data_IF_344663860301
#
_entry.id   IF_344663860301
#
_cell.length_a   1.000
_cell.length_b   1.000
_cell.length_c   1.000
_cell.angle_alpha   90.00
_cell.angle_beta   90.00
_cell.angle_gamma   90.00
#
_symmetry.space_group_name_H-M   'P 1'
#
loop_
_entity.id
_entity.type
_entity.pdbx_description
1 polymer ?
#
# COMPACT_ATOMS: atom_id res chain seq x y z
N UNK A 1 11.37 -21.03 0.30
CA UNK A 1 11.60 -19.86 0.99
C UNK A 1 9.61 -18.96 1.21
N UNK A 2 9.43 -19.67 2.93
CA UNK A 2 8.14 -19.56 3.16
C UNK A 2 7.73 -18.45 3.43
N UNK A 3 6.18 -18.36 3.06
CA UNK A 3 5.88 -17.08 2.44
C UNK A 3 5.47 -16.00 3.56
N UNK A 4 6.07 -16.27 4.44
CA UNK A 4 6.06 -15.52 5.67
C UNK A 4 7.13 -14.73 5.44
N UNK A 5 8.29 -15.34 5.03
CA UNK A 5 9.88 -14.51 5.28
C UNK A 5 9.67 -13.71 3.87
N UNK A 6 8.92 -14.04 2.64
CA UNK A 6 8.97 -12.94 2.01
C UNK A 6 8.23 -12.00 1.93
N UNK A 7 6.76 -11.79 3.02
CA UNK A 7 6.16 -10.67 3.40
C UNK A 7 7.14 -10.21 4.26
N UNK A 8 7.64 -10.36 5.21
CA UNK A 8 8.82 -9.66 6.26
C UNK A 8 9.83 -8.85 5.09
N UNK A 9 10.21 -9.47 4.36
CA UNK A 9 11.67 -8.71 3.68
C UNK A 9 10.58 -7.86 3.07
N UNK A 10 9.81 -7.83 2.40
CA UNK A 10 8.84 -6.70 0.92
C UNK A 10 8.74 -5.98 2.04
N UNK A 11 8.10 -6.11 3.62
CA UNK A 11 7.46 -5.06 4.18
C UNK A 11 9.10 -4.29 4.83
N UNK A 12 10.19 -4.76 5.07
CA UNK A 12 10.95 -4.05 5.32
C UNK A 12 11.91 -3.34 4.43
N UNK A 13 11.94 -4.14 3.10
CA UNK A 13 11.91 -3.04 1.84
C UNK A 13 11.08 -1.83 1.75
N UNK A 14 9.77 -2.08 1.86
CA UNK A 14 9.01 -0.71 1.77
C UNK A 14 9.06 0.34 2.94
N UNK A 15 9.28 0.02 3.82
CA UNK A 15 10.04 0.97 5.06
C UNK A 15 11.25 1.37 5.11
N UNK A 16 11.96 1.00 4.15
CA UNK A 16 12.93 1.91 3.93
C UNK A 16 12.99 2.76 2.83
N UNK A 17 12.04 2.23 1.93
CA UNK A 17 11.64 2.96 0.37
C UNK A 17 10.87 4.28 1.07
N UNK A 18 10.03 3.96 1.93
CA UNK A 18 9.27 5.41 2.63
C UNK A 18 10.46 6.21 3.57
N UNK A 19 11.23 5.56 4.00
CA UNK A 19 12.20 6.64 5.33
C UNK A 19 12.87 7.09 4.13
N UNK A 20 13.40 6.75 2.90
CA UNK A 20 14.48 7.86 1.73
C UNK A 20 13.38 8.41 1.31
N UNK A 21 12.07 8.57 0.73
CA UNK A 21 11.14 9.10 -0.18
C UNK A 21 10.86 10.42 1.09
N UNK A 22 10.70 9.92 3.12
CA UNK A 22 10.59 11.18 3.40
C UNK A 22 11.88 11.87 3.74
N UNK A 23 12.76 11.58 4.24
CA UNK A 23 14.55 12.31 4.55
C UNK A 23 14.65 12.76 2.88
N UNK A 24 14.35 12.31 1.73
CA UNK A 24 14.54 13.11 0.36
C UNK A 24 13.63 14.49 0.89
N UNK A 25 12.44 14.25 0.75
CA UNK A 25 11.78 15.64 1.01
C UNK A 25 12.32 17.10 1.40
N UNK A 26 12.33 16.16 3.12
CA UNK A 26 13.10 17.04 4.05
C UNK A 26 14.52 17.72 3.58
N UNK A 27 15.00 17.36 2.90
CA UNK A 27 16.69 17.86 2.75
C UNK A 27 16.81 17.96 1.06
N UNK A 28 16.77 17.19 0.38
CA UNK A 28 17.60 17.59 -1.53
C UNK A 28 16.17 18.45 -2.28
N UNK A 29 15.25 17.89 -1.65
CA UNK A 29 13.74 18.05 -2.44
C UNK A 29 12.72 19.09 -2.02
N UNK A 30 13.51 19.94 -0.72
CA UNK A 30 12.71 20.79 0.09
C UNK A 30 11.53 22.00 -0.88
N UNK A 31 12.45 22.31 -1.97
CA UNK A 31 12.17 23.43 -2.40
C UNK A 31 11.06 22.68 -3.77
N UNK A 32 11.37 21.71 -3.98
CA UNK A 32 10.37 20.77 -4.84
C UNK A 32 8.73 21.09 -4.36
N UNK A 33 8.20 21.95 -5.33
CA UNK A 33 6.77 21.80 -4.99
C UNK A 33 5.78 20.21 -5.71
N UNK A 34 6.72 19.38 -5.28
CA UNK A 34 6.10 17.69 -5.04
C UNK A 34 5.22 17.66 -3.86
N UNK A 35 4.21 17.41 -4.11
CA UNK A 35 3.35 16.48 -2.95
C UNK A 35 3.87 14.99 -2.22
N UNK A 36 4.86 14.90 -1.75
CA UNK A 36 5.25 13.75 -1.11
C UNK A 36 4.26 12.87 -0.45
N UNK A 37 3.63 13.61 0.38
CA UNK A 37 2.66 13.13 1.31
C UNK A 37 1.50 12.56 0.51
N UNK A 38 0.89 12.78 -0.96
CA UNK A 38 0.54 12.06 -1.51
C UNK A 38 0.99 10.71 -1.99
N UNK A 39 2.35 10.61 -2.26
CA UNK A 39 3.23 10.20 -3.23
C UNK A 39 3.06 8.88 -2.34
N UNK A 40 3.63 9.27 -0.29
CA UNK A 40 3.67 8.07 0.14
C UNK A 40 2.44 7.49 0.29
N UNK A 41 1.49 8.12 0.47
CA UNK A 41 -0.09 7.48 0.88
C UNK A 41 -0.40 6.50 0.09
N UNK A 42 0.06 7.19 -1.96
CA UNK A 42 -0.09 5.92 -2.93
C UNK A 42 0.58 5.04 -3.01
N UNK A 43 1.58 5.10 -2.30
CA UNK A 43 2.85 3.53 -2.13
C UNK A 43 2.51 2.78 -1.12
N UNK A 44 1.93 3.65 -0.08
CA UNK A 44 1.29 2.65 1.16
C UNK A 44 0.08 1.81 0.69
N UNK A 45 -0.82 2.59 -0.30
CA UNK A 45 -1.82 1.85 -0.78
C UNK A 45 -1.66 0.51 -1.58
N UNK A 46 -0.62 0.87 -2.60
CA UNK A 46 -0.15 -0.18 -3.36
C UNK A 46 0.12 -1.86 -2.41
N UNK A 47 0.99 -1.37 -1.78
CA UNK A 47 1.76 -2.10 -0.83
C UNK A 47 0.87 -3.11 -0.14
N UNK A 48 -0.07 -2.27 0.34
CA UNK A 48 -1.31 -2.82 1.66
C UNK A 48 -2.13 -3.64 0.32
N UNK A 49 -2.71 -3.17 -0.59
CA UNK A 49 -3.18 -4.08 -1.97
C UNK A 49 -2.40 -5.53 -2.19
N UNK A 50 -1.01 -5.39 -2.18
CA UNK A 50 0.14 -6.22 -2.59
C UNK A 50 0.06 -7.55 -1.60
N UNK A 51 0.20 -6.74 -0.38
CA UNK A 51 0.02 -7.52 0.61
C UNK A 51 -1.04 -8.97 1.36
N UNK A 52 -2.69 -7.80 0.81
CA UNK A 52 -3.50 -8.44 0.68
C UNK A 52 -3.97 -9.53 -0.41
N UNK A 53 -3.06 -9.39 -1.75
CA UNK A 53 -2.88 -10.16 -2.85
C UNK A 53 -2.47 -11.51 -2.20
N UNK A 54 -1.07 -11.14 -1.32
CA UNK A 54 -0.81 -12.74 -1.24
C UNK A 54 -0.78 -13.33 0.45
N UNK A 55 -1.40 -12.99 1.20
CA UNK A 55 -1.97 -13.41 2.40
C UNK A 55 -3.08 -13.60 2.48
N UNK A 56 -4.30 -12.91 1.68
CA UNK A 56 -5.68 -13.72 1.92
C UNK A 56 -5.80 -14.85 1.00
N UNK A 57 -6.79 -16.31 1.70
CA UNK A 57 -6.68 -16.87 0.10
C UNK A 57 -7.62 -16.64 -1.07
N UNK A 58 -7.31 -17.35 -2.22
CA UNK A 58 -7.56 -17.01 -3.56
C UNK A 58 -9.42 -17.38 -3.39
N UNK A 59 -9.82 -17.68 -2.88
CA UNK A 59 -11.19 -18.38 -2.68
C UNK A 59 -12.23 -17.47 -1.69
N UNK A 60 -11.39 -16.53 -1.19
CA UNK A 60 -12.35 -15.54 -0.17
C UNK A 60 -12.97 -13.93 -1.50
N UNK A 61 -14.03 -14.54 -1.92
CA UNK A 61 -14.94 -13.04 -2.26
C UNK A 61 -15.29 -12.36 -1.74
N UNK A 62 -15.11 -11.87 -0.84
CA UNK A 62 -15.57 -10.90 0.22
C UNK A 62 -15.20 -9.72 -0.08
N UNK A 63 -15.94 -8.38 -0.25
CA UNK A 63 -15.29 -6.82 -0.53
C UNK A 63 -14.43 -6.76 0.49
N UNK A 64 -14.76 -6.86 1.80
CA UNK A 64 -13.97 -6.57 3.30
C UNK A 64 -13.66 -8.49 3.46
N UNK A 65 -12.06 -8.38 3.73
CA UNK A 65 -11.73 -9.27 4.36
C UNK A 65 -11.22 -9.22 5.80
N UNK A 66 -11.41 -10.03 6.74
CA UNK A 66 -10.36 -10.29 8.08
C UNK A 66 -8.91 -10.44 8.23
N UNK A 67 -8.02 -9.35 8.88
CA UNK A 67 -7.19 -10.40 8.65
C UNK A 67 -6.42 -10.67 10.11
N UNK A 68 -5.77 -11.93 9.73
CA UNK A 68 -5.35 -12.90 11.13
C UNK A 68 -4.56 -11.84 11.87
N UNK A 69 -3.67 -10.71 12.17
CA UNK A 69 -2.65 -9.72 12.70
C UNK A 69 -3.37 -7.91 12.63
N UNK A 70 -3.71 -7.83 13.97
CA UNK A 70 -4.05 -6.17 14.29
C UNK A 70 -4.29 -5.17 13.66
N UNK A 71 -5.28 -5.69 12.51
CA UNK A 71 -6.26 -5.04 11.31
C UNK A 71 -7.25 -5.78 11.38
N UNK A 72 -8.49 -5.25 11.70
CA UNK A 72 -9.86 -5.24 11.29
C UNK A 72 -10.19 -5.85 10.24
N UNK A 73 -11.30 -4.95 9.47
CA UNK A 73 -11.59 -5.69 8.71
C UNK A 73 -10.61 -4.72 7.31
N UNK A 74 -10.52 -5.56 6.43
CA UNK A 74 -9.47 -4.77 5.73
C UNK A 74 -10.13 -4.51 3.66
N UNK A 75 -10.06 -3.95 2.66
CA UNK A 75 -10.51 -4.23 1.72
C UNK A 75 -9.48 -4.75 0.79
N UNK A 76 -10.07 -6.22 -0.16
CA UNK A 76 -9.91 -7.56 -0.59
C UNK A 76 -9.95 -7.25 -2.05
N UNK A 77 -8.17 -6.78 -2.54
CA UNK A 77 -7.86 -6.75 -3.94
C UNK A 77 -7.98 -7.69 -4.64
N UNK A 78 -8.23 -8.95 -3.96
CA UNK A 78 -9.12 -10.18 -4.55
C UNK A 78 -10.21 -10.21 -5.00
N UNK A 79 -11.20 -9.44 -4.56
CA UNK A 79 -12.29 -9.26 -5.08
C UNK A 79 -12.35 -7.89 -5.91
N UNK A 80 -13.07 -8.39 -7.17
CA UNK A 80 -12.76 -7.16 -8.29
C UNK A 80 -13.56 -5.98 -8.42
N UNK A 81 -14.45 -5.83 -7.24
CA UNK A 81 -14.92 -4.53 -6.40
C UNK A 81 -13.82 -4.27 -5.67
N UNK A 82 -13.11 -4.68 -4.72
CA UNK A 82 -12.46 -4.17 -3.95
C UNK A 82 -11.20 -3.60 -4.45
N UNK A 83 -10.41 -4.65 -5.81
CA UNK A 83 -9.62 -3.86 -6.52
C UNK A 83 -9.90 -2.51 -7.27
N UNK A 84 -11.41 -2.76 -7.50
CA UNK A 84 -11.93 -1.26 -8.41
C UNK A 84 -11.31 0.06 -7.00
N UNK A 85 -11.78 -0.12 -6.14
CA UNK A 85 -11.91 0.19 -4.98
C UNK A 85 -10.41 1.14 -4.52
N UNK A 86 -9.48 0.11 -4.68
CA UNK A 86 -8.09 0.55 -4.11
C UNK A 86 -7.54 1.38 -5.67
N UNK A 87 -8.07 1.16 -6.95
CA UNK A 87 -7.32 1.85 -8.17
C UNK A 87 -8.32 3.10 -8.05
N UNK A 88 -9.05 3.34 -7.50
CA UNK A 88 -10.50 4.57 -7.79
C UNK A 88 -9.34 5.18 -6.20
N UNK A 89 -8.77 4.82 -5.14
CA UNK A 89 -8.19 5.14 -3.80
C UNK A 89 -6.56 5.80 -4.43
N UNK A 90 -6.16 4.86 -5.15
CA UNK A 90 -4.59 5.67 -6.00
C UNK A 90 -4.73 6.62 -6.68
N UNK A 91 -6.01 6.47 -7.59
CA UNK A 91 -6.31 7.66 -8.72
C UNK A 91 -6.67 8.76 -7.74
N UNK A 92 -7.16 8.84 -6.99
CA UNK A 92 -7.52 9.95 -5.93
C UNK A 92 -6.23 10.49 -5.30
N UNK A 93 -5.44 9.61 -4.70
CA UNK A 93 -4.71 10.31 -3.95
C UNK A 93 -3.20 10.95 -5.23
N UNK A 94 -3.11 10.24 -6.20
CA UNK A 94 -2.82 10.70 -6.98
C UNK A 94 -3.40 12.43 -7.79
N UNK A 95 -4.70 12.28 -8.04
CA UNK A 95 -5.18 13.55 -8.58
C UNK A 95 -5.35 14.29 -7.65
N UNK A 96 -5.24 14.19 -6.39
CA UNK A 96 -5.22 15.29 -5.51
C UNK A 96 -3.60 15.75 -4.91
N UNK A 97 -2.45 14.84 -5.60
CA UNK A 97 -0.96 15.11 -5.07
C UNK A 97 -0.66 15.91 -6.19
N UNK A 98 -1.18 16.03 -7.67
CA UNK A 98 -0.92 16.58 -9.00
C UNK A 98 -1.78 17.98 -9.09
#
# INVERSE_FOLDING_TARGET
MTKNKIVGIALVLFTLILAVLYTLKNTLLLNETINYIGIIMALVLIMNALLVLILVPKEQKKVLASRPIGYGLTLNPRNPIGLVIYILLILLVLFITY
#
